data_IF_390314876174
#
_entry.id   IF_390314876174
#
_cell.length_a   1.000
_cell.length_b   1.000
_cell.length_c   1.000
_cell.angle_alpha   90.00
_cell.angle_beta   90.00
_cell.angle_gamma   90.00
#
_symmetry.space_group_name_H-M   'P 1'
#
loop_
_entity.id
_entity.type
_entity.pdbx_description
1 polymer ?
#
# COMPACT_ATOMS: atom_id res chain seq x y z
N UNK A 1 0.62 5.05 35.29
CA UNK A 1 1.27 5.58 33.87
C UNK A 1 0.47 5.19 33.25
N UNK A 2 0.43 5.91 31.64
CA UNK A 2 0.01 5.75 30.36
C UNK A 2 0.54 4.90 29.97
N UNK A 3 -0.04 3.36 29.34
CA UNK A 3 0.56 2.89 28.26
C UNK A 3 1.11 3.36 26.83
N UNK A 4 0.16 4.74 26.20
CA UNK A 4 0.39 6.07 25.39
C UNK A 4 1.81 6.39 25.69
N UNK A 5 2.07 7.01 26.94
CA UNK A 5 2.84 7.97 27.11
C UNK A 5 4.41 6.98 27.18
N UNK A 6 3.95 5.71 27.91
CA UNK A 6 5.40 4.63 27.49
C UNK A 6 6.02 4.58 25.97
N UNK A 7 5.25 4.15 25.14
CA UNK A 7 5.41 4.17 24.28
C UNK A 7 5.75 4.99 22.84
N UNK A 8 5.56 6.01 23.32
CA UNK A 8 6.25 7.40 22.91
C UNK A 8 7.19 7.66 23.45
N UNK A 9 7.59 7.46 25.07
CA UNK A 9 9.17 7.76 25.37
C UNK A 9 10.03 6.43 24.82
N UNK A 10 10.02 5.16 24.73
CA UNK A 10 10.65 3.95 23.56
C UNK A 10 11.13 4.18 22.25
N UNK A 11 9.92 4.94 21.79
CA UNK A 11 10.36 5.42 20.17
C UNK A 11 10.82 7.14 20.40
N UNK A 12 11.09 7.80 20.98
CA UNK A 12 11.72 8.59 20.99
C UNK A 12 13.46 8.65 21.49
N UNK A 13 13.15 7.36 22.28
CA UNK A 13 14.76 6.99 22.86
C UNK A 13 15.57 6.00 21.86
N UNK A 14 14.85 5.92 20.43
CA UNK A 14 15.19 4.60 20.06
C UNK A 14 16.02 5.53 18.74
N UNK A 15 16.78 4.99 18.26
CA UNK A 15 17.54 5.49 17.14
C UNK A 15 17.26 5.07 15.91
N UNK A 16 16.56 3.78 15.81
CA UNK A 16 16.40 3.03 14.55
C UNK A 16 14.63 2.72 14.75
N UNK A 17 14.00 2.07 13.92
CA UNK A 17 12.93 1.60 13.55
C UNK A 17 12.75 0.85 14.99
N UNK A 18 11.71 1.10 15.66
CA UNK A 18 11.14 -0.69 16.52
C UNK A 18 10.49 -1.13 16.14
N UNK A 19 10.39 -2.56 15.61
CA UNK A 19 9.52 -3.66 15.54
C UNK A 19 8.01 -3.27 16.61
N UNK A 20 6.68 -3.63 16.04
CA UNK A 20 5.56 -3.70 16.71
C UNK A 20 5.66 -5.12 17.87
N UNK A 21 6.31 -6.41 17.63
CA UNK A 21 6.47 -6.76 18.22
C UNK A 21 7.67 -6.97 19.37
N UNK A 22 8.08 -6.22 19.26
CA UNK A 22 9.69 -5.33 20.19
C UNK A 22 8.39 -4.42 21.28
N UNK A 23 7.81 -3.73 20.56
CA UNK A 23 6.57 -2.44 21.34
C UNK A 23 5.66 -4.17 22.29
N UNK A 24 5.40 -4.74 21.64
CA UNK A 24 4.48 -5.64 22.24
C UNK A 24 4.87 -6.08 23.55
N UNK A 25 6.01 -7.07 23.30
CA UNK A 25 7.00 -7.56 24.11
C UNK A 25 7.39 -6.41 25.72
N UNK A 26 7.53 -5.44 25.02
CA UNK A 26 8.09 -4.37 26.12
C UNK A 26 7.14 -3.09 26.88
N UNK A 27 6.43 -3.23 26.15
CA UNK A 27 4.59 -2.36 27.21
C UNK A 27 3.49 -3.82 27.30
N UNK A 28 4.04 -5.19 27.18
CA UNK A 28 3.65 -6.45 28.42
C UNK A 28 1.81 -6.00 27.29
N UNK A 29 1.98 -5.91 26.18
CA UNK A 29 0.27 -5.76 25.55
C UNK A 29 0.17 -6.32 24.09
N UNK A 30 -0.50 -6.76 23.53
CA UNK A 30 -0.96 -7.24 22.01
C UNK A 30 -0.59 -6.15 21.10
N UNK A 31 0.18 -6.93 20.13
CA UNK A 31 0.61 -5.91 18.70
C UNK A 31 -0.66 -5.15 18.18
N UNK A 32 -1.72 -5.74 18.41
CA UNK A 32 -3.13 -5.02 18.06
C UNK A 32 -3.04 -3.86 19.03
N UNK A 33 -3.07 -4.09 20.68
CA UNK A 33 -3.05 -2.95 20.96
C UNK A 33 -1.78 -1.92 21.08
N UNK A 34 -0.86 -2.11 20.44
CA UNK A 34 0.06 -1.31 19.92
C UNK A 34 -0.04 -0.50 18.60
N UNK A 35 -0.89 -1.15 17.74
CA UNK A 35 -1.19 -0.42 16.77
C UNK A 35 -2.69 0.37 16.68
N UNK A 36 -3.36 0.12 17.83
CA UNK A 36 -4.66 0.76 18.21
C UNK A 36 -4.02 2.04 19.01
N UNK A 37 -2.68 2.22 20.04
CA UNK A 37 -2.72 3.37 20.89
C UNK A 37 -1.94 4.14 19.56
N UNK A 38 -1.17 3.79 18.76
CA UNK A 38 -0.08 4.47 17.47
C UNK A 38 -1.53 5.00 16.65
N UNK A 39 -2.68 4.48 16.49
CA UNK A 39 -3.39 5.29 15.58
C UNK A 39 -4.18 6.28 16.29
N UNK A 40 -4.46 6.22 17.77
CA UNK A 40 -5.02 7.12 18.36
C UNK A 40 -4.07 8.48 18.68
N UNK A 41 -2.42 7.73 18.64
CA UNK A 41 -2.19 8.90 18.88
C UNK A 41 -1.54 9.91 17.59
N UNK A 42 -1.50 9.52 16.59
CA UNK A 42 -1.56 10.28 15.34
C UNK A 42 -3.31 10.44 15.35
N UNK A 43 -4.40 10.26 15.64
CA UNK A 43 -5.50 11.11 15.49
C UNK A 43 -5.40 12.45 16.30
N UNK A 44 -4.50 12.57 17.62
CA UNK A 44 -4.33 13.84 17.87
C UNK A 44 -3.24 14.23 17.29
N UNK A 45 -2.19 14.13 16.93
CA UNK A 45 -0.97 14.45 16.09
C UNK A 45 -0.10 13.42 15.43
N UNK A 46 -0.25 13.60 14.41
CA UNK A 46 0.47 12.59 13.26
C UNK A 46 2.12 12.73 13.71
N UNK A 47 2.27 12.07 14.54
CA UNK A 47 3.84 12.12 15.15
C UNK A 47 4.33 10.77 14.80
N UNK A 48 3.77 9.91 14.60
CA UNK A 48 4.28 8.33 14.53
C UNK A 48 4.50 7.62 13.13
N UNK A 49 5.47 8.02 12.20
CA UNK A 49 5.52 7.07 11.21
C UNK A 49 5.38 5.36 11.32
N UNK A 50 4.90 4.93 10.34
CA UNK A 50 5.27 3.47 10.13
C UNK A 50 5.91 3.12 9.13
N UNK A 51 6.80 1.99 8.73
CA UNK A 51 7.35 1.54 7.93
C UNK A 51 7.90 0.21 8.19
N UNK A 52 8.00 -0.21 6.97
CA UNK A 52 8.61 -2.12 7.00
C UNK A 52 9.35 -2.41 8.19
N UNK A 53 10.42 -1.58 8.42
CA UNK A 53 10.99 -1.77 9.26
C UNK A 53 10.65 -1.41 10.90
N UNK A 54 9.54 -1.14 11.35
CA UNK A 54 9.04 -0.50 12.82
C UNK A 54 8.28 0.55 12.84
N UNK A 55 8.24 1.28 14.10
CA UNK A 55 7.69 2.39 14.00
C UNK A 55 8.45 3.34 14.36
N UNK A 56 8.90 4.60 13.89
CA UNK A 56 9.55 5.43 14.57
C UNK A 56 8.69 7.00 14.86
N UNK A 57 9.27 8.03 15.59
CA UNK A 57 8.62 9.60 15.76
C UNK A 57 9.25 10.24 14.66
N UNK A 58 8.08 10.83 14.16
CA UNK A 58 8.59 12.17 13.07
C UNK A 58 8.99 13.14 13.99
N UNK A 59 10.45 13.41 13.81
CA UNK A 59 11.27 14.90 14.10
C UNK A 59 10.77 15.78 13.67
N UNK A 60 9.96 16.35 13.93
CA UNK A 60 9.67 18.19 13.21
C UNK A 60 10.98 19.16 13.52
N UNK A 61 12.20 18.47 12.83
CA UNK A 61 13.18 19.30 13.08
C UNK A 61 13.39 19.44 11.38
N UNK A 62 13.03 20.49 10.84
CA UNK A 62 13.22 21.31 9.33
C UNK A 62 14.90 22.08 9.23
N UNK A 63 15.71 20.38 8.86
CA UNK A 63 17.22 20.82 8.50
C UNK A 63 18.07 19.64 8.40
N UNK A 64 17.35 18.54 7.21
CA UNK A 64 18.27 17.81 6.57
C UNK A 64 17.35 17.66 5.35
N UNK A 65 18.48 17.97 4.17
CA UNK A 65 18.38 17.99 2.83
C UNK A 65 18.33 16.27 2.61
N UNK A 66 17.54 15.07 3.26
CA UNK A 66 16.99 14.36 2.75
C UNK A 66 15.85 14.12 2.05
N UNK A 67 15.36 14.44 0.76
CA UNK A 67 14.40 13.88 0.53
C UNK A 67 13.60 13.72 0.53
N UNK A 68 11.92 13.64 1.31
CA UNK A 68 11.53 12.67 2.04
C UNK A 68 11.23 11.22 1.20
N UNK A 69 12.13 10.64 1.67
CA UNK A 69 11.50 9.31 1.75
C UNK A 69 9.97 9.16 1.11
N UNK A 70 9.66 8.70 0.02
CA UNK A 70 8.15 8.83 -0.36
C UNK A 70 7.69 7.35 0.06
N UNK A 71 7.71 6.75 1.10
CA UNK A 71 6.91 5.74 1.70
C UNK A 71 5.49 6.20 1.66
N UNK A 72 5.12 5.40 0.47
CA UNK A 72 3.50 6.49 0.72
C UNK A 72 2.92 5.66 1.44
N UNK A 73 2.63 6.10 2.72
CA UNK A 73 1.19 5.75 3.46
C UNK A 73 -0.02 5.30 3.04
N UNK A 74 0.01 4.10 2.58
CA UNK A 74 -1.44 3.67 2.81
C UNK A 74 -2.39 3.70 4.01
N UNK A 75 -3.42 4.54 3.68
CA UNK A 75 -4.04 4.32 4.90
C UNK A 75 -4.74 3.09 4.69
N UNK A 76 -4.45 1.66 5.07
CA UNK A 76 -5.10 0.68 5.22
C UNK A 76 -6.40 0.27 5.99
N UNK A 77 -6.72 1.49 6.50
CA UNK A 77 -8.33 1.73 7.13
C UNK A 77 -8.98 1.13 6.55
N UNK A 78 -9.43 1.87 5.20
CA UNK A 78 -10.28 1.36 3.93
C UNK A 78 -10.32 -0.09 3.17
N UNK A 79 -11.05 -0.38 3.57
CA UNK A 79 -11.57 -2.31 2.80
C UNK A 79 -10.44 -1.59 1.30
N UNK A 80 -11.39 -0.64 0.80
CA UNK A 80 -11.03 -0.91 -1.36
C UNK A 80 -9.37 -1.17 -1.32
N UNK A 81 -8.82 0.29 -0.53
CA UNK A 81 -7.08 0.24 -0.51
C UNK A 81 -6.58 -1.41 -0.61
N UNK A 82 -7.06 -2.00 0.73
CA UNK A 82 -6.78 -3.32 1.13
C UNK A 82 -7.17 -4.14 0.09
N UNK A 83 -8.09 -4.64 -0.10
CA UNK A 83 -8.32 -5.23 -1.82
C UNK A 83 -7.43 -4.44 -2.92
N UNK A 84 -7.16 -3.84 -3.10
CA UNK A 84 -5.97 -3.26 -4.02
C UNK A 84 -4.83 -3.67 -3.90
N UNK A 85 -4.08 -3.40 -2.86
CA UNK A 85 -3.15 -3.99 -2.11
C UNK A 85 -3.28 -5.22 -2.31
N UNK A 86 -3.90 -6.13 -1.63
CA UNK A 86 -3.57 -7.61 -1.60
C UNK A 86 -4.07 -8.29 -2.75
N UNK A 87 -4.73 -7.70 -3.77
CA UNK A 87 -5.12 -7.78 -4.94
C UNK A 87 -3.51 -8.01 -5.96
N UNK A 88 -2.77 -6.46 -5.70
CA UNK A 88 -1.73 -6.33 -6.82
C UNK A 88 -0.57 -7.61 -6.02
N UNK A 89 -0.07 -7.69 -4.88
CA UNK A 89 0.23 -8.35 -4.08
C UNK A 89 0.58 -9.60 -4.48
N UNK A 90 -0.50 -10.22 -4.97
CA UNK A 90 -0.85 -11.77 -5.28
C UNK A 90 -0.61 -12.12 -6.61
N UNK A 91 -0.87 -10.79 -7.45
CA UNK A 91 -0.67 -10.89 -8.93
C UNK A 91 0.97 -10.79 -9.56
N UNK A 92 1.38 -9.82 -8.76
CA UNK A 92 2.59 -9.89 -8.43
C UNK A 92 3.56 -10.16 -8.50
N UNK A 93 3.59 -11.24 -7.01
CA UNK A 93 4.14 -12.37 -6.85
C UNK A 93 4.61 -13.09 -7.73
N UNK A 94 6.02 -13.39 -7.91
CA UNK A 94 6.67 -14.45 -8.73
C UNK A 94 6.88 -15.53 -8.25
N UNK A 95 6.30 -16.01 -7.00
CA UNK A 95 6.00 -17.43 -6.08
C UNK A 95 4.90 -16.93 -5.79
N UNK A 96 3.91 -17.92 -5.07
CA UNK A 96 2.42 -18.06 -4.10
C UNK A 96 2.80 -16.69 -3.07
N UNK A 97 2.00 -16.31 -3.16
CA UNK A 97 1.73 -14.85 -1.69
C UNK A 97 1.36 -15.63 -0.48
N UNK A 98 2.43 -15.32 0.47
CA UNK A 98 2.30 -16.01 1.45
C UNK A 98 0.89 -15.11 1.75
N UNK A 99 0.30 -15.04 3.30
CA UNK A 99 -0.58 -14.22 3.74
C UNK A 99 -0.35 -13.69 4.77
N UNK A 100 0.37 -14.23 5.66
CA UNK A 100 0.82 -13.92 6.59
C UNK A 100 1.60 -12.55 6.78
N UNK A 101 2.92 -12.92 5.67
CA UNK A 101 3.71 -11.91 5.46
C UNK A 101 2.88 -10.46 4.33
N UNK A 102 1.33 -10.62 4.16
CA UNK A 102 0.85 -9.89 3.17
C UNK A 102 -0.08 -9.17 4.82
N UNK A 103 -0.09 -9.55 5.41
CA UNK A 103 -0.88 -9.50 6.54
C UNK A 103 0.18 -8.36 7.64
N UNK A 104 1.32 -9.04 7.96
CA UNK A 104 1.90 -8.11 8.45
C UNK A 104 2.66 -7.04 7.41
N UNK A 105 2.20 -6.87 6.34
CA UNK A 105 2.95 -5.53 5.39
C UNK A 105 1.91 -4.70 5.70
N UNK A 106 0.84 -4.74 5.34
CA UNK A 106 -0.78 -3.95 5.59
C UNK A 106 -0.90 -3.58 7.57
N UNK A 107 -0.37 -4.77 8.19
CA UNK A 107 -1.10 -4.15 9.54
C UNK A 107 -2.23 -4.58 9.94
N UNK A 108 -2.80 -5.94 9.01
CA UNK A 108 -4.17 -6.30 9.68
C UNK A 108 -3.78 -7.39 10.41
N UNK A 109 -5.46 -7.95 10.88
CA UNK A 109 -5.35 -9.07 11.71
C UNK A 109 -5.57 -10.23 10.28
N UNK A 110 -5.44 -12.03 10.79
CA UNK A 110 -5.39 -12.65 9.79
C UNK A 110 -7.13 -12.74 9.83
N UNK A 111 -7.88 -12.26 10.72
CA UNK A 111 -9.50 -12.49 10.62
C UNK A 111 -9.86 -11.29 9.69
N UNK A 112 -9.12 -10.60 9.47
CA UNK A 112 -9.48 -8.98 8.39
C UNK A 112 -8.66 -9.44 7.28
N UNK A 113 -7.63 -10.15 7.01
CA UNK A 113 -7.11 -10.91 5.82
C UNK A 113 -8.14 -11.68 5.28
N UNK A 114 -8.71 -12.71 6.04
CA UNK A 114 -9.55 -14.07 5.85
C UNK A 114 -11.02 -13.55 5.01
N UNK A 115 -11.29 -11.87 5.61
CA UNK A 115 -12.54 -11.36 5.48
C UNK A 115 -12.32 -10.80 3.88
N UNK A 116 -11.01 -10.63 3.79
CA UNK A 116 -10.56 -9.31 2.64
C UNK A 116 -10.59 -10.32 1.43
N UNK A 117 -10.02 -11.71 1.59
CA UNK A 117 -10.19 -12.45 0.17
C UNK A 117 -11.43 -13.45 0.03
N UNK A 118 -12.00 -13.07 1.02
CA UNK A 118 -13.62 -13.78 0.65
C UNK A 118 -14.02 -12.96 -0.07
N UNK A 119 -13.71 -11.31 -0.15
CA UNK A 119 -14.59 -10.10 -1.46
C UNK A 119 -13.88 -10.67 -2.42
N UNK A 120 -12.24 -10.25 -2.55
CA UNK A 120 -11.59 -10.88 -3.82
C UNK A 120 -12.13 -11.83 -4.36
N UNK A 121 -12.31 -12.76 -3.97
CA UNK A 121 -12.29 -14.31 -4.57
C UNK A 121 -13.73 -13.82 -5.26
N UNK A 122 -14.93 -13.21 -4.51
CA UNK A 122 -16.16 -12.95 -4.90
C UNK A 122 -15.68 -12.31 -6.04
N UNK A 123 -15.16 -11.00 -6.52
CA UNK A 123 -14.84 -9.77 -7.20
C UNK A 123 -14.03 -10.96 -8.04
N UNK A 124 -12.97 -11.27 -7.99
CA UNK A 124 -12.50 -12.30 -9.07
C UNK A 124 -13.38 -12.62 -10.62
N UNK A 125 -14.66 -13.26 -10.14
CA UNK A 125 -15.10 -14.21 -11.11
C UNK A 125 -15.85 -13.24 -11.92
N UNK A 126 -16.01 -12.18 -11.73
CA UNK A 126 -16.70 -10.95 -13.21
C UNK A 126 -15.78 -10.88 -13.98
N UNK A 127 -14.37 -11.30 -13.88
CA UNK A 127 -12.74 -10.88 -14.78
C UNK A 127 -12.81 -12.87 -15.14
N UNK A 128 -12.80 -13.56 -14.86
CA UNK A 128 -12.69 -14.93 -15.21
C UNK A 128 -11.19 -15.38 -14.55
N UNK A 129 -11.54 -14.92 -13.09
CA UNK A 129 -9.65 -15.03 -12.56
C UNK A 129 -10.47 -16.28 -11.44
N UNK A 130 -9.44 -16.91 -11.38
CA UNK A 130 -9.82 -17.79 -9.87
C UNK A 130 -8.54 -17.68 -8.51
N UNK A 131 -8.97 -17.96 -7.61
CA UNK A 131 -7.93 -17.47 -5.98
C UNK A 131 -7.71 -19.47 -5.81
N UNK A 132 -6.69 -19.62 -5.78
CA UNK A 132 -6.13 -20.88 -5.25
C UNK A 132 -5.42 -20.77 -4.30
N UNK A 133 -5.12 -21.74 -2.95
CA UNK A 133 -4.89 -21.77 -1.61
C UNK A 133 -4.28 -22.89 -1.57
N UNK A 134 -3.24 -22.92 -0.71
CA UNK A 134 -2.31 -24.07 -0.53
C UNK A 134 -0.91 -23.56 0.85
N UNK A 135 -1.32 -24.29 1.93
CA UNK A 135 -0.34 -24.23 3.02
C UNK A 135 -0.31 -22.66 3.36
N UNK A 136 -1.18 -21.81 2.96
CA UNK A 136 -0.85 -20.53 3.40
C UNK A 136 -0.47 -19.74 2.49
N UNK A 137 -0.60 -20.20 1.10
CA UNK A 137 0.15 -19.32 -0.16
C UNK A 137 -1.30 -18.97 -1.02
N UNK A 138 -1.50 -17.84 -1.44
CA UNK A 138 -2.09 -18.03 -1.92
C UNK A 138 -1.66 -17.33 -3.30
N UNK A 139 -2.61 -17.62 -4.57
CA UNK A 139 -2.10 -17.28 -6.21
C UNK A 139 -3.53 -17.16 -6.81
N UNK A 140 -3.40 -16.19 -7.97
CA UNK A 140 -4.67 -15.16 -8.69
C UNK A 140 -4.54 -16.17 -10.08
N UNK A 141 -5.09 -16.85 -10.83
CA UNK A 141 -5.04 -17.72 -12.00
C UNK A 141 -6.02 -17.09 -12.44
N UNK A 142 -5.47 -16.81 -14.30
CA UNK A 142 -5.94 -16.58 -15.10
C UNK A 142 -5.38 -15.91 -16.31
N UNK A 143 -5.86 -15.29 -17.45
CA UNK A 143 -5.20 -14.19 -18.29
C UNK A 143 -4.37 -13.35 -17.61
N UNK A 144 -3.24 -12.88 -18.35
CA UNK A 144 -2.91 -11.43 -17.93
C UNK A 144 -3.67 -10.35 -18.39
N UNK A 145 -4.34 -10.26 -19.43
CA UNK A 145 -5.88 -9.43 -19.68
C UNK A 145 -6.67 -9.24 -18.38
N UNK A 146 -7.06 -10.76 -18.23
CA UNK A 146 -7.84 -10.62 -17.06
C UNK A 146 -7.38 -9.73 -15.76
N UNK A 147 -6.22 -10.30 -15.26
CA UNK A 147 -5.68 -10.04 -13.91
C UNK A 147 -5.33 -8.38 -13.85
N UNK A 148 -4.90 -7.85 -15.21
CA UNK A 148 -4.78 -6.20 -15.58
C UNK A 148 -6.07 -5.17 -15.42
N UNK A 149 -7.29 -6.14 -15.96
CA UNK A 149 -8.42 -5.83 -16.29
C UNK A 149 -9.06 -5.31 -14.37
N UNK A 150 -8.66 -6.62 -13.56
CA UNK A 150 -9.50 -6.57 -12.34
C UNK A 150 -8.77 -5.20 -11.47
N UNK A 151 -7.24 -5.58 -11.52
CA UNK A 151 -6.22 -4.05 -10.97
C UNK A 151 -7.06 -2.88 -11.69
N UNK A 152 -7.49 -2.73 -13.03
CA UNK A 152 -8.05 -1.29 -13.14
C UNK A 152 -9.09 -1.02 -12.95
N UNK A 153 -10.25 -2.08 -12.76
CA UNK A 153 -11.15 -2.19 -11.63
C UNK A 153 -10.57 -1.76 -10.26
N UNK A 154 -10.19 -2.40 -9.75
CA UNK A 154 -10.15 -1.96 -7.97
C UNK A 154 -9.23 -0.92 -8.13
N UNK A 155 -8.90 -0.05 -9.05
CA UNK A 155 -7.85 1.61 -9.10
C UNK A 155 -9.53 2.35 -9.44
N UNK A 156 -10.70 1.95 -10.45
CA UNK A 156 -11.64 2.76 -10.86
C UNK A 156 -12.12 3.17 -9.00
N UNK A 157 -12.18 2.17 -8.45
CA UNK A 157 -12.56 2.22 -6.98
C UNK A 157 -11.89 2.98 -6.21
N UNK A 158 -10.94 3.76 -6.46
CA UNK A 158 -10.02 4.23 -5.17
C UNK A 158 -10.26 6.00 -5.59
N UNK A 159 -10.30 6.75 -4.64
CA UNK A 159 -9.72 8.74 -4.91
C UNK A 159 -8.54 8.66 -5.42
N UNK A 160 -8.42 9.63 -6.04
CA UNK A 160 -7.65 10.31 -6.97
C UNK A 160 -6.41 10.18 -6.16
N UNK A 161 -5.98 10.67 -5.39
CA UNK A 161 -4.80 10.35 -4.32
C UNK A 161 -4.63 8.86 -4.24
N UNK A 162 -5.17 7.98 -3.75
CA UNK A 162 -4.85 6.73 -3.65
C UNK A 162 -4.12 6.03 -4.94
N UNK A 163 -5.11 6.50 -5.89
CA UNK A 163 -4.88 5.75 -7.70
C UNK A 163 -2.99 6.42 -7.93
N UNK A 164 -3.23 7.89 -7.61
CA UNK A 164 -1.83 8.48 -8.04
C UNK A 164 -0.25 7.85 -7.33
N UNK A 165 -0.93 7.18 -6.11
CA UNK A 165 0.39 6.77 -4.87
C UNK A 165 0.61 5.17 -5.48
N UNK A 166 -0.37 4.51 -5.76
CA UNK A 166 -0.18 3.38 -6.28
C UNK A 166 0.41 3.19 -7.23
N UNK A 167 0.08 4.35 -8.50
CA UNK A 167 0.83 4.36 -10.00
C UNK A 167 1.98 4.55 -9.81
N UNK A 168 2.18 5.39 -8.73
CA UNK A 168 3.71 5.30 -8.22
C UNK A 168 4.71 4.80 -7.91
N UNK A 169 3.98 4.12 -6.93
CA UNK A 169 4.76 2.80 -6.48
C UNK A 169 5.15 1.60 -7.26
N UNK A 170 4.12 1.43 -8.14
CA UNK A 170 4.05 0.47 -9.68
C UNK A 170 5.31 1.02 -10.12
N UNK A 171 5.35 2.18 -10.63
CA UNK A 171 6.65 2.84 -11.19
C UNK A 171 7.79 2.74 -10.63
N UNK A 172 7.80 2.66 -9.47
CA UNK A 172 9.04 2.70 -8.68
C UNK A 172 9.52 1.54 -8.65
N UNK A 173 8.68 -0.64 -8.37
CA UNK A 173 9.01 -1.31 -8.61
C UNK A 173 10.04 -1.58 -9.99
N UNK A 174 9.52 -1.19 -11.14
CA UNK A 174 9.27 -1.66 -12.48
C UNK A 174 11.05 -0.77 -12.76
N UNK A 175 11.31 0.68 -11.72
CA UNK A 175 12.43 1.30 -11.88
C UNK A 175 12.38 2.18 -13.44
N UNK A 176 10.94 2.75 -13.48
CA UNK A 176 10.44 3.82 -14.34
C UNK A 176 9.80 4.81 -13.60
N UNK A 177 10.52 6.04 -13.94
CA UNK A 177 10.20 7.37 -13.26
C UNK A 177 8.24 7.65 -13.68
N UNK A 178 7.84 7.73 -12.90
CA UNK A 178 6.64 8.09 -13.25
C UNK A 178 6.29 9.59 -13.74
N UNK A 179 6.83 10.95 -13.84
CA UNK A 179 7.08 12.43 -14.23
C UNK A 179 8.03 11.51 -15.91
N UNK A 180 9.00 11.26 -15.77
CA UNK A 180 9.41 10.88 -17.49
C UNK A 180 8.19 10.94 -18.26
N UNK A 181 7.58 9.57 -17.89
CA UNK A 181 6.45 8.55 -18.80
C UNK A 181 5.55 9.96 -18.30
N UNK A 182 4.99 10.57 -18.05
CA UNK A 182 3.72 11.38 -17.90
C UNK A 182 4.38 12.51 -18.79
N UNK A 183 5.50 13.02 -18.84
CA UNK A 183 6.18 14.11 -19.47
C UNK A 183 6.48 13.61 -21.44
N UNK A 184 6.76 12.54 -21.07
CA UNK A 184 6.36 11.50 -22.67
C UNK A 184 5.17 12.09 -23.36
N UNK A 185 4.42 11.56 -22.24
CA UNK A 185 2.93 11.68 -23.19
C UNK A 185 2.13 12.69 -23.37
N UNK A 186 2.27 13.74 -22.41
CA UNK A 186 2.43 14.95 -22.67
C UNK A 186 2.95 15.62 -24.31
N UNK A 187 4.08 15.04 -24.34
CA UNK A 187 4.75 15.54 -25.43
C UNK A 187 4.20 15.02 -27.17
N UNK A 188 3.56 13.57 -26.97
CA UNK A 188 3.37 12.95 -27.89
C UNK A 188 1.65 13.20 -28.38
N UNK A 189 0.92 13.82 -27.44
CA UNK A 189 -0.26 14.21 -27.25
C UNK A 189 -0.27 16.10 -28.05
N UNK A 190 0.71 16.52 -27.48
CA UNK A 190 0.87 17.95 -27.97
C UNK A 190 1.67 18.11 -29.73
N UNK A 191 2.78 16.66 -29.90
CA UNK A 191 2.72 16.47 -31.49
C UNK A 191 1.99 16.91 -32.22
N UNK A 192 0.76 15.64 -31.84
CA UNK A 192 -0.57 15.27 -32.57
C UNK A 192 -1.56 16.41 -32.38
N UNK A 193 -1.15 17.16 -31.76
CA UNK A 193 -2.53 18.91 -31.77
C UNK A 193 -3.38 18.30 -30.77
N UNK A 194 -3.41 16.82 -30.48
CA UNK A 194 -4.52 16.34 -29.10
C UNK A 194 -4.45 17.04 -28.14
N UNK A 195 -5.65 17.61 -27.73
CA UNK A 195 -6.25 18.31 -26.57
C UNK A 195 -6.81 17.35 -25.59
N UNK A 196 -5.71 17.01 -24.47
CA UNK A 196 -6.02 15.71 -23.49
C UNK A 196 -6.73 16.37 -22.65
N UNK A 197 -7.48 15.99 -21.42
CA UNK A 197 -7.83 16.43 -20.15
C UNK A 197 -6.93 15.82 -19.21
N UNK A 198 -6.86 16.51 -17.84
CA UNK A 198 -5.97 16.16 -16.75
C UNK A 198 -6.40 14.87 -16.79
N UNK A 199 -7.94 14.11 -16.73
CA UNK A 199 -9.04 13.07 -16.72
C UNK A 199 -8.02 12.21 -17.66
N UNK A 200 -8.16 12.51 -19.15
CA UNK A 200 -7.53 11.64 -20.33
C UNK A 200 -6.26 11.42 -20.05
N UNK A 201 -5.29 11.69 -19.43
CA UNK A 201 -3.89 11.81 -19.30
C UNK A 201 -3.92 10.71 -18.13
N UNK A 202 -4.49 11.18 -16.83
CA UNK A 202 -4.28 9.98 -15.92
C UNK A 202 -4.55 8.16 -16.38
N UNK A 203 -5.68 8.49 -17.29
CA UNK A 203 -6.48 7.44 -17.71
C UNK A 203 -5.16 6.88 -18.38
N UNK A 204 -4.65 7.36 -19.44
CA UNK A 204 -3.74 7.03 -20.67
C UNK A 204 -2.58 6.73 -19.43
N UNK A 205 -2.16 7.21 -18.57
CA UNK A 205 -1.28 6.43 -17.72
C UNK A 205 -1.15 5.09 -16.49
N UNK A 206 -2.50 5.50 -16.55
CA UNK A 206 -2.95 4.16 -15.61
C UNK A 206 -2.79 3.37 -16.64
N UNK A 207 -3.11 3.06 -18.09
CA UNK A 207 -3.21 2.21 -18.94
C UNK A 207 -2.31 1.58 -18.91
N UNK A 208 -0.42 2.56 -19.34
CA UNK A 208 0.41 2.35 -20.01
C UNK A 208 1.31 1.89 -18.01
N UNK A 209 1.04 2.00 -17.28
CA UNK A 209 1.65 1.60 -16.15
C UNK A 209 1.38 0.29 -15.81
N UNK A 210 0.11 -0.30 -15.73
CA UNK A 210 -0.38 -1.14 -15.64
C UNK A 210 -0.18 -2.37 -16.54
N UNK A 211 0.56 -1.93 -17.94
CA UNK A 211 0.51 -2.70 -18.88
C UNK A 211 2.24 -3.10 -19.12
N UNK A 212 2.87 -2.38 -18.12
CA UNK A 212 4.27 -2.44 -18.21
C UNK A 212 4.85 -3.38 -17.57
#
# INVERSE_FOLDING_TARGET
>A
MDKKKKLLALLSSANHPVTGKELSSRLNVSDRTIRNYIREINEEKLIIQSSSNGYRLSTLDSTCNQKPDNSFVYDFSSQNERLLYISERIITSSQDADLYDIADEIYISYSTMEKDLIQIRSLIKDFHLSLQRANGKVIIQGSEESKRSFIRYLLSEQDSATVHNTLLAICKDIHISFDTLKDLILYHTRQQKLYASDYAIKNILTHVIITL
#
